data_IF_847486365760
#
_entry.id   IF_847486365760
#
_cell.length_a   1.000
_cell.length_b   1.000
_cell.length_c   1.000
_cell.angle_alpha   90.00
_cell.angle_beta   90.00
_cell.angle_gamma   90.00
#
_symmetry.space_group_name_H-M   'P 1'
#
loop_
_entity.id
_entity.type
_entity.pdbx_description
1 polymer ?
#
# COMPACT_ATOMS: atom_id res chain seq x y z
N UNK A 1 7.41 12.33 -24.77
CA UNK A 1 7.25 11.51 -23.68
C UNK A 1 6.26 11.97 -22.87
N UNK A 2 5.83 11.10 -21.99
CA UNK A 2 4.68 11.44 -21.24
C UNK A 2 5.02 11.94 -19.51
N UNK A 3 4.59 13.17 -18.99
CA UNK A 3 5.00 13.09 -17.99
C UNK A 3 3.95 12.82 -16.91
N UNK A 4 4.44 12.26 -16.04
CA UNK A 4 4.11 11.68 -14.64
C UNK A 4 4.54 12.47 -13.73
N UNK A 5 3.15 12.70 -12.31
CA UNK A 5 3.41 13.60 -11.30
C UNK A 5 3.41 12.32 -10.47
N UNK A 6 4.62 12.47 -9.73
CA UNK A 6 5.27 11.89 -9.07
C UNK A 6 5.21 12.41 -7.08
N UNK A 7 5.23 11.63 -6.06
CA UNK A 7 5.14 12.20 -4.56
C UNK A 7 5.63 10.66 -4.21
N UNK A 8 6.76 11.09 -3.16
CA UNK A 8 7.35 10.49 -2.03
C UNK A 8 6.70 10.65 -0.69
N UNK A 9 6.20 9.97 0.13
CA UNK A 9 5.42 10.06 1.34
C UNK A 9 6.65 9.23 2.32
N UNK A 10 6.56 9.88 3.42
CA UNK A 10 7.15 9.19 4.13
C UNK A 10 6.52 8.72 5.20
N UNK A 11 5.69 7.49 5.39
CA UNK A 11 4.48 6.88 6.50
C UNK A 11 4.96 6.60 7.43
N UNK A 12 4.06 6.45 8.68
CA UNK A 12 4.35 5.89 9.84
C UNK A 12 5.68 6.67 10.23
N UNK A 13 5.99 8.24 10.43
CA UNK A 13 7.08 9.15 10.58
C UNK A 13 6.47 10.33 11.66
N UNK A 14 6.81 10.77 12.67
CA UNK A 14 6.68 11.89 13.37
C UNK A 14 7.87 13.05 13.20
N UNK A 15 8.85 12.39 12.78
CA UNK A 15 9.97 13.22 12.47
C UNK A 15 10.63 12.91 11.02
N UNK A 16 11.25 13.88 10.03
CA UNK A 16 11.23 13.63 8.67
C UNK A 16 12.33 12.62 8.47
N UNK A 17 12.09 12.08 7.65
CA UNK A 17 13.23 10.75 7.19
C UNK A 17 13.09 9.67 8.42
N UNK A 18 12.29 9.48 9.09
CA UNK A 18 12.26 8.11 9.82
C UNK A 18 11.60 7.10 9.51
N UNK A 19 10.12 7.47 8.79
CA UNK A 19 9.14 6.60 8.73
C UNK A 19 9.45 5.57 7.42
N UNK A 20 8.76 5.20 6.53
CA UNK A 20 8.65 3.94 5.79
C UNK A 20 8.38 4.93 4.60
N UNK A 21 9.39 5.13 3.24
CA UNK A 21 8.90 5.88 2.37
C UNK A 21 8.10 5.14 1.33
N UNK A 22 7.01 5.55 0.58
CA UNK A 22 6.31 5.00 -0.37
C UNK A 22 6.12 5.70 -1.50
N UNK A 23 6.35 5.56 -2.76
CA UNK A 23 6.13 6.61 -4.21
C UNK A 23 4.92 6.20 -4.72
N UNK A 24 4.14 7.84 -4.79
CA UNK A 24 3.26 7.78 -5.36
C UNK A 24 3.20 8.32 -7.08
N UNK A 25 2.46 7.51 -8.01
CA UNK A 25 2.49 7.64 -9.01
C UNK A 25 1.07 8.40 -9.61
N UNK A 26 1.01 9.25 -9.96
CA UNK A 26 -0.28 10.03 -10.52
C UNK A 26 -1.12 9.50 -11.98
N UNK A 27 -1.71 9.62 -12.61
CA UNK A 27 -2.51 9.23 -13.87
C UNK A 27 -1.52 8.39 -14.29
N UNK A 28 -1.97 7.02 -13.86
CA UNK A 28 -0.82 5.76 -14.50
C UNK A 28 -1.72 5.47 -15.21
N UNK A 29 -3.14 5.62 -15.50
CA UNK A 29 -3.71 4.67 -16.35
C UNK A 29 -3.42 4.10 -17.83
N UNK A 30 -2.47 4.66 -18.26
CA UNK A 30 -2.16 4.24 -19.97
C UNK A 30 -0.56 3.24 -19.53
N UNK A 31 -0.06 3.64 -18.34
CA UNK A 31 0.73 2.47 -18.24
C UNK A 31 0.63 0.82 -18.00
N UNK A 32 1.65 0.12 -18.60
CA UNK A 32 1.46 -1.34 -19.24
C UNK A 32 1.84 -1.53 -17.65
N UNK A 33 1.39 -3.16 -17.44
CA UNK A 33 2.07 -3.77 -15.81
C UNK A 33 3.34 -3.59 -16.38
N UNK A 34 4.06 -3.96 -16.99
CA UNK A 34 5.59 -4.02 -17.20
C UNK A 34 6.03 -2.91 -16.59
N UNK A 35 5.54 -1.60 -17.60
CA UNK A 35 6.27 -0.47 -17.12
C UNK A 35 5.89 0.18 -15.47
N UNK A 36 4.69 -0.42 -14.99
CA UNK A 36 4.43 0.07 -13.41
C UNK A 36 5.36 -1.14 -13.00
N UNK A 37 5.81 -2.37 -13.40
CA UNK A 37 7.05 -2.84 -12.61
C UNK A 37 8.45 -2.33 -13.02
N UNK A 38 8.53 -1.60 -14.44
CA UNK A 38 10.27 -0.67 -13.97
C UNK A 38 10.47 -0.08 -13.30
N UNK A 39 9.11 0.83 -12.90
CA UNK A 39 9.43 1.99 -12.25
C UNK A 39 9.39 1.62 -10.98
N UNK A 40 8.94 0.47 -10.33
CA UNK A 40 8.88 0.05 -8.83
C UNK A 40 10.29 -0.61 -8.75
N UNK A 41 10.89 -0.91 -9.88
CA UNK A 41 12.35 -1.73 -9.73
C UNK A 41 13.25 -0.51 -9.18
N UNK A 42 13.07 0.40 -10.41
CA UNK A 42 13.86 1.98 -10.43
C UNK A 42 13.85 2.72 -8.96
N UNK A 43 12.69 2.88 -8.64
CA UNK A 43 12.02 3.58 -7.48
C UNK A 43 12.89 2.64 -6.40
N UNK A 44 13.23 1.30 -6.52
CA UNK A 44 13.47 0.57 -5.49
C UNK A 44 13.20 0.76 -3.58
N UNK A 45 12.31 1.06 -4.04
CA UNK A 45 11.49 1.14 -2.49
C UNK A 45 10.71 -0.14 -2.24
N UNK A 46 10.10 -0.22 -0.81
CA UNK A 46 9.28 -1.27 -0.64
C UNK A 46 8.24 -1.03 -1.66
N UNK A 47 7.58 -0.24 -1.75
CA UNK A 47 6.29 -0.15 -2.81
C UNK A 47 6.46 0.92 -3.25
N UNK A 48 6.00 0.76 -4.66
CA UNK A 48 5.79 2.10 -5.48
C UNK A 48 4.29 1.79 -5.74
N UNK A 49 3.11 2.84 -5.69
CA UNK A 49 1.71 2.52 -5.75
C UNK A 49 1.27 3.87 -7.24
N UNK A 50 0.48 3.59 -7.81
CA UNK A 50 0.21 3.42 -8.81
C UNK A 50 -1.47 3.96 -8.95
N UNK A 51 -1.63 5.28 -9.09
CA UNK A 51 -3.17 6.25 -8.78
C UNK A 51 -3.93 6.01 -10.28
N UNK A 52 -4.87 5.32 -10.44
CA UNK A 52 -5.39 5.46 -11.68
C UNK A 52 -6.99 5.69 -11.45
N UNK A 53 -7.81 6.17 -12.53
CA UNK A 53 -9.11 6.31 -12.39
C UNK A 53 -10.51 5.14 -12.09
N UNK A 54 -10.64 5.17 -11.03
CA UNK A 54 -11.53 4.19 -10.52
C UNK A 54 -12.76 3.71 -11.40
N UNK A 55 -12.29 1.68 -11.52
CA UNK A 55 -13.38 0.98 -12.20
C UNK A 55 -15.01 1.41 -11.64
N UNK A 56 -14.63 1.38 -10.01
CA UNK A 56 -15.91 0.85 -9.80
C UNK A 56 -16.61 2.63 -8.89
N UNK A 57 -17.97 2.84 -9.41
CA UNK A 57 -18.41 4.42 -9.48
C UNK A 57 -18.70 5.10 -7.87
N UNK A 58 -18.38 3.74 -6.72
CA UNK A 58 -18.01 3.94 -5.52
C UNK A 58 -16.82 4.31 -4.97
N UNK A 59 -15.41 4.15 -6.04
CA UNK A 59 -14.47 4.65 -5.37
C UNK A 59 -14.09 6.34 -6.00
N UNK A 60 -13.19 6.62 -4.84
CA UNK A 60 -12.97 8.17 -5.20
C UNK A 60 -11.40 7.57 -6.31
N UNK A 61 -10.66 6.63 -6.15
CA UNK A 61 -9.31 6.06 -7.08
C UNK A 61 -9.48 5.07 -6.72
N UNK A 62 -8.45 4.38 -7.52
CA UNK A 62 -8.28 3.00 -7.87
C UNK A 62 -6.61 2.32 -7.77
N UNK A 63 -6.09 2.34 -6.94
CA UNK A 63 -5.08 2.13 -6.49
C UNK A 63 -4.07 0.63 -6.78
N UNK A 64 -3.12 0.66 -7.40
CA UNK A 64 -2.23 -0.71 -7.85
C UNK A 64 -0.90 -0.38 -7.02
N UNK A 65 -0.23 -1.57 -6.18
CA UNK A 65 0.89 -1.52 -5.50
C UNK A 65 1.86 -2.38 -6.09
N UNK A 66 2.89 -2.16 -5.97
CA UNK A 66 3.93 -3.02 -6.57
C UNK A 66 5.10 -3.11 -5.70
N UNK A 67 5.74 -4.11 -5.45
CA UNK A 67 7.09 -4.43 -4.96
C UNK A 67 7.91 -4.19 -6.14
N UNK A 68 9.36 -4.10 -5.96
CA UNK A 68 10.44 -4.12 -6.92
C UNK A 68 9.88 -5.77 -7.60
N UNK A 69 8.97 -6.54 -7.30
CA UNK A 69 8.90 -8.08 -8.04
C UNK A 69 7.28 -8.22 -8.07
N UNK A 70 6.80 -7.95 -7.60
CA UNK A 70 5.36 -8.51 -7.62
C UNK A 70 4.57 -7.48 -7.67
N UNK A 71 2.95 -7.36 -8.15
CA UNK A 71 1.98 -6.50 -7.97
C UNK A 71 0.98 -7.20 -6.78
N UNK A 72 0.48 -6.27 -5.40
CA UNK A 72 0.09 -6.93 -4.45
C UNK A 72 -1.46 -6.56 -4.64
N UNK A 73 -2.08 -7.12 -4.30
CA UNK A 73 -3.54 -6.78 -4.22
C UNK A 73 -3.86 -5.73 -3.00
N UNK A 74 -3.14 -5.69 -1.98
CA UNK A 74 -3.51 -5.12 -1.15
C UNK A 74 -1.57 -4.76 0.08
N UNK A 75 -1.93 -3.62 0.56
CA UNK A 75 -0.71 -3.17 1.59
C UNK A 75 -1.02 -2.17 2.43
N UNK A 76 -1.01 -2.15 3.83
CA UNK A 76 -1.69 -0.88 4.36
C UNK A 76 -0.94 0.21 4.13
N UNK A 77 0.71 0.49 4.33
CA UNK A 77 1.57 1.24 4.54
C UNK A 77 1.22 1.86 3.34
N UNK A 78 1.54 1.05 2.12
CA UNK A 78 1.25 1.93 0.71
C UNK A 78 -0.26 2.69 0.44
N UNK A 79 -1.41 2.01 1.14
CA UNK A 79 -2.83 2.85 1.46
C UNK A 79 -2.80 3.63 1.88
N UNK A 80 -2.18 4.00 3.22
CA UNK A 80 -2.01 5.12 4.05
C UNK A 80 -1.02 6.15 2.95
N UNK A 81 0.10 5.99 2.62
CA UNK A 81 0.71 6.81 2.38
C UNK A 81 0.21 7.19 0.67
N UNK A 82 -0.64 6.70 0.00
CA UNK A 82 -1.58 6.63 -0.74
C UNK A 82 -2.82 7.92 -1.03
N UNK A 83 -3.54 7.61 -0.22
CA UNK A 83 -4.21 8.26 0.22
C UNK A 83 -4.28 9.76 0.87
N UNK A 84 -2.97 9.59 1.58
CA UNK A 84 -2.29 11.42 1.93
C UNK A 84 -2.14 11.99 0.87
N UNK A 85 -0.94 11.40 -0.24
CA UNK A 85 -0.93 12.35 -1.38
C UNK A 85 -1.78 12.12 -2.24
N UNK A 86 -3.14 11.47 -2.37
CA UNK A 86 -4.28 11.83 -3.10
C UNK A 86 -5.24 13.06 -2.90
N UNK A 87 -5.40 12.87 -1.20
CA UNK A 87 -5.31 14.46 -0.70
C UNK A 87 -4.73 15.60 -1.32
N UNK A 88 -3.36 15.40 -0.87
CA UNK A 88 -2.62 16.63 -1.03
C UNK A 88 -2.58 16.94 -2.76
N UNK A 89 -2.76 15.88 -3.65
CA UNK A 89 -2.89 16.34 -5.06
C UNK A 89 -4.06 16.94 -5.31
N UNK A 90 -4.95 17.47 -4.81
CA UNK A 90 -6.30 18.12 -4.74
C UNK A 90 -7.56 17.28 -5.45
N UNK A 91 -7.47 16.02 -4.89
CA UNK A 91 -8.23 15.31 -5.21
C UNK A 91 -9.46 15.27 -3.64
N UNK A 92 -10.75 15.61 -4.55
CA UNK A 92 -12.21 15.87 -3.62
C UNK A 92 -12.81 14.49 -3.11
N UNK A 93 -12.72 14.24 -2.28
CA UNK A 93 -13.56 12.63 -1.41
C UNK A 93 -15.11 13.45 -2.14
N UNK A 94 -15.48 11.95 -2.29
CA UNK A 94 -17.02 11.98 -2.44
C UNK A 94 -17.63 12.31 -1.23
N UNK A 95 -17.01 11.99 0.21
CA UNK A 95 -17.98 11.72 1.28
C UNK A 95 -16.31 12.76 2.11
N UNK A 96 -17.06 13.75 2.58
CA UNK A 96 -15.99 14.85 3.94
C UNK A 96 -14.91 14.06 5.28
N UNK A 97 -15.76 13.13 4.88
CA UNK A 97 -15.44 12.09 6.33
C UNK A 97 -14.15 10.90 5.94
N UNK A 98 -14.15 9.81 4.94
CA UNK A 98 -13.49 9.21 4.42
C UNK A 98 -13.23 9.13 2.51
N UNK A 99 -12.69 8.54 2.29
CA UNK A 99 -12.12 8.07 1.10
C UNK A 99 -12.56 6.35 0.69
N UNK A 100 -12.90 5.88 -0.66
CA UNK A 100 -12.84 5.05 -0.49
C UNK A 100 -11.69 4.59 -2.16
N UNK A 101 -10.99 3.42 -1.75
CA UNK A 101 -9.90 3.32 -2.59
C UNK A 101 -10.60 1.99 -3.10
N UNK A 102 -10.43 1.52 -4.34
CA UNK A 102 -10.32 0.61 -4.84
C UNK A 102 -8.97 -0.27 -4.92
N UNK A 103 -9.29 -1.94 -5.18
CA UNK A 103 -7.68 -2.30 -4.87
C UNK A 103 -8.10 -3.82 -5.40
N UNK A 104 -7.13 -4.46 -5.34
CA UNK A 104 -7.34 -6.21 -5.51
C UNK A 104 -8.21 -6.75 -4.72
N UNK A 105 -8.33 -6.41 -3.38
CA UNK A 105 -9.25 -6.91 -2.73
C UNK A 105 -10.61 -6.12 -2.63
N UNK A 106 -10.83 -5.37 -3.61
CA UNK A 106 -11.96 -4.49 -3.45
C UNK A 106 -11.94 -3.40 -3.05
N UNK A 107 -13.32 -2.66 -2.69
CA UNK A 107 -13.04 -1.40 -1.99
C UNK A 107 -12.82 -1.36 -0.79
N UNK A 108 -12.09 -0.21 -0.12
CA UNK A 108 -11.52 -0.08 0.86
C UNK A 108 -11.66 1.33 1.52
N UNK A 109 -12.03 1.26 2.57
CA UNK A 109 -12.65 2.45 3.29
C UNK A 109 -11.45 3.17 4.18
N UNK A 110 -11.24 4.26 3.75
CA UNK A 110 -10.63 5.08 4.80
C UNK A 110 -10.63 6.29 5.33
N UNK A 111 -11.09 6.38 6.19
CA UNK A 111 -11.08 7.53 7.22
C UNK A 111 -10.44 8.29 7.68
N UNK A 112 -10.27 9.78 7.58
CA UNK A 112 -9.71 10.49 7.48
C UNK A 112 -10.35 11.46 9.08
N UNK A 113 -9.53 11.66 9.95
CA UNK A 113 -9.68 12.36 10.95
C UNK A 113 -8.36 12.84 11.38
N UNK A 114 -8.78 14.40 11.26
CA UNK A 114 -7.85 15.78 11.32
C UNK A 114 -6.47 15.11 10.69
N UNK A 115 -5.54 14.81 11.54
CA UNK A 115 -4.11 14.21 10.94
C UNK A 115 -4.02 12.82 10.72
N UNK A 116 -4.95 12.01 11.21
CA UNK A 116 -4.91 10.79 11.40
C UNK A 116 -5.99 10.21 10.39
N UNK A 117 -5.44 9.05 9.88
CA UNK A 117 -5.82 8.20 8.46
C UNK A 117 -5.62 6.38 8.97
N UNK A 118 -6.95 6.43 8.92
CA UNK A 118 -7.45 4.86 9.23
C UNK A 118 -8.51 4.70 8.07
N UNK A 119 -7.87 2.68 8.27
CA UNK A 119 -8.31 1.85 6.96
C UNK A 119 -8.84 0.62 7.65
N UNK A 120 -10.42 0.39 6.88
CA UNK A 120 -10.82 -1.24 7.38
C UNK A 120 -9.48 -1.81 6.76
N UNK A 121 -9.42 -3.07 7.85
CA UNK A 121 -8.30 -4.39 7.16
C UNK A 121 -9.39 -5.21 6.59
N UNK A 122 -9.34 -5.35 5.04
CA UNK A 122 -9.33 -6.87 4.65
C UNK A 122 -9.36 -7.70 5.55
N UNK A 123 -10.33 -8.87 5.35
CA UNK A 123 -10.65 -10.01 5.99
C UNK A 123 -9.45 -10.74 5.91
N UNK A 124 -8.93 -11.12 7.11
CA UNK A 124 -7.61 -11.90 7.04
C UNK A 124 -7.95 -13.63 6.77
N UNK A 125 -7.08 -13.77 6.19
CA UNK A 125 -7.02 -15.29 5.44
C UNK A 125 -5.62 -16.17 6.41
N UNK A 126 -6.51 -16.36 7.44
CA UNK A 126 -5.91 -17.15 8.60
C UNK A 126 -5.39 -19.11 7.95
N UNK A 127 -3.97 -19.29 7.97
CA UNK A 127 -4.14 -20.89 7.62
C UNK A 127 -2.79 -21.31 8.85
N UNK A 128 -2.91 -22.90 8.92
CA UNK A 128 -2.07 -23.11 9.76
C UNK A 128 -0.44 -23.22 9.09
N UNK A 129 0.45 -22.72 9.77
CA UNK A 129 2.13 -22.81 9.36
C UNK A 129 2.32 -24.01 9.42
N UNK A 130 3.12 -24.71 8.17
CA UNK A 130 3.72 -25.80 8.13
C UNK A 130 4.97 -25.81 8.76
N UNK A 131 5.94 -26.88 9.42
CA UNK A 131 6.74 -27.35 10.56
C UNK A 131 8.01 -26.58 8.89
N UNK A 132 7.49 -26.74 8.02
CA UNK A 132 8.72 -26.47 6.63
C UNK A 132 8.76 -24.93 6.66
N UNK A 133 7.73 -24.57 6.68
CA UNK A 133 7.54 -22.99 6.35
C UNK A 133 7.92 -22.18 7.84
N UNK A 134 8.02 -22.95 9.02
CA UNK A 134 8.26 -22.04 10.47
C UNK A 134 9.97 -22.10 10.47
N UNK A 135 10.48 -23.31 9.99
CA UNK A 135 11.99 -23.79 10.14
C UNK A 135 12.80 -22.11 9.35
N UNK A 136 12.06 -22.09 8.18
CA UNK A 136 12.27 -20.93 7.06
C UNK A 136 11.95 -19.30 7.96
N UNK A 137 11.08 -19.78 8.37
CA UNK A 137 10.89 -17.98 9.16
C UNK A 137 11.66 -17.77 10.04
N UNK A 138 12.02 -19.21 10.81
CA UNK A 138 12.92 -18.52 12.55
C UNK A 138 14.60 -18.38 11.81
N UNK A 139 14.66 -19.10 10.55
CA UNK A 139 16.01 -19.04 10.55
C UNK A 139 16.51 -17.40 9.61
N UNK A 140 15.29 -17.07 9.15
CA UNK A 140 15.13 -15.73 8.17
C UNK A 140 15.26 -14.81 9.34
N UNK A 141 15.05 -14.78 10.60
CA UNK A 141 14.93 -13.76 11.67
C UNK A 141 15.98 -13.65 12.41
N UNK A 142 16.87 -15.05 11.99
CA UNK A 142 17.75 -15.40 13.22
C UNK A 142 17.35 -15.53 14.81
N UNK A 143 16.62 -16.55 14.62
CA UNK A 143 15.50 -16.69 15.73
C UNK A 143 15.42 -18.46 16.12
N UNK A 144 15.18 -18.08 17.40
CA UNK A 144 15.04 -20.03 17.90
C UNK A 144 13.83 -20.02 18.52
N UNK A 145 13.71 -21.76 18.21
CA UNK A 145 11.91 -21.94 18.58
C UNK A 145 12.04 -21.67 19.97
N UNK A 146 12.45 -21.26 20.60
CA UNK A 146 12.13 -20.50 21.97
C UNK A 146 11.63 -19.22 21.95
N UNK A 147 11.86 -18.57 21.04
CA UNK A 147 11.94 -17.15 20.44
C UNK A 147 10.61 -16.88 20.42
N UNK A 148 9.98 -18.45 19.84
CA UNK A 148 8.36 -18.38 19.10
C UNK A 148 7.65 -18.65 20.60
N UNK A 149 7.00 -17.15 20.35
CA UNK A 149 5.30 -17.24 21.01
C UNK A 149 4.20 -17.11 19.94
N UNK A 150 3.50 -18.34 19.63
CA UNK A 150 2.40 -18.24 19.03
C UNK A 150 1.35 -17.33 19.68
N UNK A 151 1.04 -16.17 19.36
CA UNK A 151 0.08 -15.66 19.96
C UNK A 151 -1.27 -15.54 19.36
N UNK A 152 -2.60 -16.73 19.51
CA UNK A 152 -3.51 -16.33 18.95
C UNK A 152 -4.15 -15.11 19.11
N UNK A 153 -3.93 -14.52 18.31
CA UNK A 153 -5.23 -12.55 18.81
C UNK A 153 -6.41 -13.06 18.02
#
# INVERSE_FOLDING_TARGET
MTQLKYMQVDVFANEFYKGNPVAVVFGADHLTDQQMKDIARWTNLSETTFVCQPDNELADYRLRIFTPNNELPFAGHPTVGASFAVLQNGTIPKNEHYLIQESGVGLVKIDIDQDKTFFSLPEPKVSQIEVKQLDGIIKSLDLTKQDLSLIHI
#
